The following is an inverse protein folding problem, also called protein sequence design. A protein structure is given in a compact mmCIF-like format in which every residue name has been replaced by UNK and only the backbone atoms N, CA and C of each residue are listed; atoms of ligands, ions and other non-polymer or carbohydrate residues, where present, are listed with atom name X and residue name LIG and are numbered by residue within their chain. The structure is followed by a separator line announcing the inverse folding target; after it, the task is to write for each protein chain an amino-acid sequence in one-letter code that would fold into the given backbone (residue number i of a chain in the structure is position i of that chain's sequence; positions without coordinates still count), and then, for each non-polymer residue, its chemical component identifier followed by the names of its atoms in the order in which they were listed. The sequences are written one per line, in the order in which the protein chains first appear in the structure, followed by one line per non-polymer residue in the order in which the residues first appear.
data_IF_784404916413
#
_entry.id   IF_784404916413
#
_cell.length_a   1.000
_cell.length_b   1.000
_cell.length_c   1.000
_cell.angle_alpha   90.00
_cell.angle_beta   90.00
_cell.angle_gamma   90.00
#
_symmetry.space_group_name_H-M   'P 1'
#
loop_
_entity.id
_entity.type
_entity.pdbx_description
1 polymer ?
#
# COMPACT_ATOMS: atom_id res chain seq x y z
N UNK A 1 -7.43 10.33 -7.55
CA UNK A 1 -6.03 10.54 -7.99
C UNK A 1 -4.99 9.82 -7.42
N UNK A 2 -5.14 9.36 -5.61
CA UNK A 2 -4.99 8.45 -5.08
C UNK A 2 -4.88 6.96 -5.58
N UNK A 3 -6.25 6.94 -5.80
CA UNK A 3 -6.86 5.48 -5.66
C UNK A 3 -6.07 4.55 -7.06
N UNK A 4 -6.09 6.03 -8.24
CA UNK A 4 -5.21 5.15 -9.19
C UNK A 4 -3.63 5.06 -9.31
N UNK A 5 -2.89 5.59 -8.18
CA UNK A 5 -1.78 5.87 -8.08
C UNK A 5 -1.50 4.05 -7.54
N UNK A 6 -2.02 3.84 -6.33
CA UNK A 6 -2.46 2.81 -5.78
C UNK A 6 -2.16 1.22 -6.97
N UNK A 7 -3.32 1.97 -7.23
CA UNK A 7 -3.77 0.84 -8.29
C UNK A 7 -1.98 0.23 -9.42
N UNK A 8 -1.69 1.39 -9.73
CA UNK A 8 -0.80 1.53 -10.27
C UNK A 8 0.70 0.70 -9.83
N UNK A 9 0.93 1.34 -8.70
CA UNK A 9 1.84 0.64 -7.58
C UNK A 9 1.26 -0.71 -7.53
N UNK A 10 0.36 -1.26 -7.06
CA UNK A 10 0.05 -2.63 -7.04
C UNK A 10 0.35 -3.76 -8.65
N UNK A 11 -0.22 -3.11 -9.78
CA UNK A 11 -0.31 -3.55 -10.80
C UNK A 11 1.77 -3.49 -10.89
N UNK A 12 2.64 -2.87 -10.64
CA UNK A 12 4.14 -3.03 -11.18
C UNK A 12 4.93 -3.74 -10.07
N UNK A 13 3.91 -3.31 -8.84
CA UNK A 13 4.59 -4.71 -7.44
C UNK A 13 4.61 -5.88 -7.70
N UNK A 14 3.14 -6.46 -8.65
CA UNK A 14 3.15 -7.81 -9.86
C UNK A 14 3.74 -8.15 -10.40
N UNK A 15 4.14 -7.12 -11.28
CA UNK A 15 5.06 -6.80 -12.36
C UNK A 15 6.08 -7.54 -11.94
N UNK A 16 6.71 -7.02 -10.53
CA UNK A 16 8.18 -7.14 -10.40
C UNK A 16 8.28 -8.27 -9.80
N UNK A 17 7.49 -9.05 -8.98
CA UNK A 17 7.01 -10.36 -8.22
C UNK A 17 7.06 -11.28 -9.63
N UNK A 18 6.49 -11.25 -10.54
CA UNK A 18 6.20 -12.36 -11.61
C UNK A 18 8.00 -12.27 -12.54
N UNK A 19 8.59 -10.86 -12.41
CA UNK A 19 9.88 -10.72 -13.30
C UNK A 19 10.78 -11.83 -12.54
N UNK A 20 10.95 -11.77 -11.12
CA UNK A 20 11.47 -12.54 -10.38
C UNK A 20 11.32 -13.78 -10.26
N UNK A 21 9.81 -14.26 -10.10
CA UNK A 21 9.67 -15.94 -9.90
C UNK A 21 10.60 -16.48 -11.27
N UNK A 22 10.27 -15.68 -12.12
CA UNK A 22 10.65 -16.03 -14.00
C UNK A 22 12.28 -15.93 -14.38
N UNK A 23 13.35 -15.31 -12.91
CA UNK A 23 14.32 -14.69 -13.15
C UNK A 23 15.24 -15.72 -14.12
N UNK A 24 14.51 -17.12 -13.63
CA UNK A 24 15.99 -18.27 -14.88
C UNK A 24 15.31 -18.76 -16.03
N UNK A 25 14.33 -18.40 -16.23
CA UNK A 25 14.22 -18.43 -18.10
C UNK A 25 14.46 -17.23 -18.43
N UNK A 26 14.71 -16.00 -18.20
CA UNK A 26 14.89 -14.46 -18.71
C UNK A 26 16.41 -14.54 -19.14
N UNK A 27 16.93 -13.55 -20.21
CA UNK A 27 17.58 -12.73 -20.94
C UNK A 27 18.29 -12.02 -19.36
N UNK A 28 19.45 -12.31 -18.85
CA UNK A 28 19.69 -11.69 -17.72
C UNK A 28 19.88 -9.76 -17.77
N UNK A 29 20.16 -9.43 -19.47
CA UNK A 29 20.33 -8.18 -19.74
C UNK A 29 18.84 -7.44 -19.34
N UNK A 30 18.05 -8.47 -19.99
CA UNK A 30 16.75 -8.04 -20.26
C UNK A 30 15.93 -8.13 -18.07
N UNK A 31 15.94 -9.30 -17.74
CA UNK A 31 15.98 -9.08 -16.37
C UNK A 31 16.59 -7.49 -15.81
N UNK A 32 18.00 -7.55 -15.58
CA UNK A 32 18.41 -6.53 -15.66
C UNK A 32 17.57 -4.76 -15.75
N UNK A 33 17.05 -4.95 -16.96
CA UNK A 33 16.85 -3.62 -17.46
C UNK A 33 15.36 -3.25 -16.87
N UNK A 34 14.85 -4.52 -16.58
CA UNK A 34 13.68 -4.94 -16.25
C UNK A 34 13.30 -4.15 -14.85
N UNK A 35 14.27 -5.04 -14.16
CA UNK A 35 14.46 -4.93 -12.27
C UNK A 35 14.52 -3.40 -12.46
N UNK A 36 15.56 -2.70 -12.79
CA UNK A 36 15.93 -1.16 -12.22
C UNK A 36 14.60 -0.61 -13.18
N UNK A 37 13.94 -0.71 -14.30
CA UNK A 37 12.52 0.34 -14.72
C UNK A 37 11.56 -0.01 -13.51
N UNK A 38 10.96 -1.21 -13.06
CA UNK A 38 10.20 -1.25 -12.47
C UNK A 38 10.52 -1.04 -10.53
N UNK A 39 12.07 -1.23 -10.49
CA UNK A 39 11.93 -1.41 -9.01
C UNK A 39 12.13 0.85 -9.16
N UNK A 40 12.95 1.73 -9.80
CA UNK A 40 13.29 2.78 -9.62
C UNK A 40 11.59 3.63 -10.04
N UNK A 41 10.44 3.08 -10.62
CA UNK A 41 9.26 3.58 -10.75
C UNK A 41 8.54 2.87 -9.16
N UNK A 42 8.80 1.94 -9.15
CA UNK A 42 8.05 1.52 -7.66
C UNK A 42 8.75 2.56 -6.34
N UNK A 43 10.00 2.50 -6.47
CA UNK A 43 10.62 3.70 -5.36
C UNK A 43 10.10 5.37 -4.93
N UNK A 44 10.25 5.84 -6.83
CA UNK A 44 10.28 7.09 -6.95
C UNK A 44 8.05 7.40 -6.53
N UNK A 45 7.90 6.43 -6.96
CA UNK A 45 6.31 6.88 -7.21
C UNK A 45 6.10 6.61 -5.45
N UNK A 46 6.34 5.82 -4.98
CA UNK A 46 5.77 5.31 -3.16
C UNK A 46 6.29 6.10 -2.50
N UNK A 47 7.54 6.89 -2.71
CA UNK A 47 7.45 8.12 -1.82
C UNK A 47 7.03 9.67 -1.85
N UNK A 48 6.64 9.76 -3.16
CA UNK A 48 5.72 10.71 -3.58
C UNK A 48 4.33 10.40 -2.80
N UNK A 49 3.99 9.35 -2.86
CA UNK A 49 2.66 8.87 -2.43
C UNK A 49 2.50 9.14 -1.24
N UNK A 50 3.50 8.52 -0.33
CA UNK A 50 4.03 8.50 0.97
C UNK A 50 3.81 10.16 1.35
N UNK A 51 4.74 11.57 0.56
CA UNK A 51 4.56 12.36 1.27
C UNK A 51 2.96 12.50 1.00
N UNK A 52 2.64 12.65 0.24
CA UNK A 52 0.80 13.23 -0.23
C UNK A 52 0.12 13.02 1.23
N UNK A 53 0.01 11.28 1.64
CA UNK A 53 -0.69 10.97 2.44
C UNK A 53 0.04 11.80 3.87
N UNK A 54 1.31 12.04 4.49
CA UNK A 54 1.56 12.42 5.38
C UNK A 54 1.61 13.37 5.84
N UNK A 55 1.44 14.09 4.27
CA UNK A 55 1.13 16.31 4.52
C UNK A 55 -0.12 16.56 4.43
N UNK A 56 -0.59 15.93 3.83
CA UNK A 56 -2.02 16.61 2.98
C UNK A 56 -3.49 15.56 3.30
N UNK A 57 -3.16 14.30 3.08
CA UNK A 57 -4.46 13.64 3.25
C UNK A 57 -4.92 13.30 5.02
N UNK A 58 -3.47 12.98 5.91
CA UNK A 58 -3.90 12.79 7.15
C UNK A 58 -3.73 14.10 7.98
N UNK A 59 -3.07 15.29 7.44
CA UNK A 59 -3.42 16.53 8.25
C UNK A 59 -4.99 16.83 7.50
N UNK A 60 -5.90 16.45 6.55
CA UNK A 60 -6.72 17.03 6.01
C UNK A 60 -8.00 16.36 6.19
N UNK A 61 -7.70 14.89 6.73
CA UNK A 61 -8.61 13.88 7.05
C UNK A 61 -9.11 14.40 9.29
N UNK A 62 -7.89 14.79 9.62
CA UNK A 62 -7.74 15.10 10.86
C UNK A 62 -8.56 16.31 11.21
N UNK A 63 -8.84 17.50 10.42
CA UNK A 63 -9.69 18.78 10.45
C UNK A 63 -10.77 18.65 9.82
N UNK A 64 -10.93 17.30 8.95
CA UNK A 64 -12.80 17.38 8.33
C UNK A 64 -13.32 15.96 8.98
N UNK A 65 -13.12 15.26 9.45
CA UNK A 65 -14.03 13.75 10.15
C UNK A 65 -13.88 14.34 11.38
N UNK A 66 -15.10 14.22 11.98
CA UNK A 66 -15.29 14.04 13.43
C UNK A 66 -15.45 12.47 13.92
N UNK A 67 -15.43 13.10 15.47
CA UNK A 67 -15.11 12.17 16.39
C UNK A 67 -15.88 10.92 16.46
N UNK A 68 -17.35 10.92 15.99
CA UNK A 68 -18.37 9.91 15.67
C UNK A 68 -18.36 9.10 14.47
N UNK A 69 -17.50 9.83 13.13
CA UNK A 69 -17.23 9.10 11.87
C UNK A 69 -15.63 8.43 11.82
N UNK A 70 -14.90 9.01 12.84
CA UNK A 70 -13.88 8.14 13.52
C UNK A 70 -13.85 6.49 13.79
N UNK A 71 -14.78 7.05 15.12
CA UNK A 71 -15.33 5.46 15.86
C UNK A 71 -15.78 4.77 14.87
N UNK A 72 -16.46 5.17 13.97
CA UNK A 72 -17.23 4.14 12.43
C UNK A 72 -16.35 3.62 11.35
N UNK A 73 -15.00 4.52 11.16
CA UNK A 73 -13.63 4.58 10.57
C UNK A 73 -12.89 2.90 11.00
N UNK A 74 -12.75 3.40 12.19
CA UNK A 74 -12.10 2.27 12.99
C UNK A 74 -12.61 1.01 13.02
N UNK A 75 -13.93 0.70 13.65
CA UNK A 75 -14.72 -0.42 13.31
C UNK A 75 -14.60 -0.94 12.01
N UNK A 76 -14.40 -0.27 10.93
CA UNK A 76 -14.41 -0.78 8.89
C UNK A 76 -13.07 -1.34 9.23
N UNK A 77 -12.18 -0.50 9.71
CA UNK A 77 -10.54 -0.83 9.43
C UNK A 77 -10.08 -2.06 10.54
N UNK A 78 -10.76 -2.49 11.87
CA UNK A 78 -10.41 -2.99 12.56
C UNK A 78 -11.08 -4.85 12.06
N UNK A 79 -12.06 -4.71 11.31
CA UNK A 79 -12.57 -5.77 9.67
C UNK A 79 -11.83 -6.09 8.45
N UNK A 80 -10.98 -5.32 8.14
CA UNK A 80 -10.00 -5.04 7.20
C UNK A 80 -8.58 -5.68 7.29
N UNK A 81 -8.32 -5.47 8.72
CA UNK A 81 -7.33 -5.79 9.45
C UNK A 81 -6.00 -4.41 8.95
N UNK A 82 -4.74 -4.67 9.71
CA UNK A 82 -3.62 -3.69 9.51
C UNK A 82 -2.61 -4.50 9.00
N UNK A 83 -1.82 -3.90 8.32
CA UNK A 83 -0.34 -4.19 7.23
C UNK A 83 0.84 -3.57 8.28
N UNK A 84 1.57 -4.83 8.95
CA UNK A 84 3.37 -4.11 9.61
C UNK A 84 2.89 -3.87 11.25
N UNK A 85 1.36 -3.49 11.47
CA UNK A 85 1.03 -2.94 12.87
C UNK A 85 -0.09 -3.47 13.15
N UNK A 86 -0.60 -3.64 14.42
CA UNK A 86 -1.94 -3.89 14.76
C UNK A 86 -2.05 -3.62 16.01
N UNK A 87 -3.14 -2.53 15.89
CA UNK A 87 -3.45 -1.96 17.72
C UNK A 87 -3.81 -2.85 18.67
N UNK A 88 -3.08 -2.62 20.10
CA UNK A 88 -3.19 -3.65 21.43
C UNK A 88 -4.14 -3.58 21.41
N UNK A 89 -5.42 -2.78 21.60
CA UNK A 89 -6.22 -2.53 22.05
C UNK A 89 -7.59 -2.53 21.23
N UNK A 90 -7.30 -3.94 20.25
CA UNK A 90 -8.66 -4.40 19.15
C UNK A 90 -9.46 -4.92 20.22
N UNK A 91 -10.83 -4.97 19.90
CA UNK A 91 -11.69 -5.77 20.28
C UNK A 91 -11.87 -7.03 19.59
N UNK A 92 -11.04 -7.71 20.22
CA UNK A 92 -11.33 -9.59 19.42
C UNK A 92 -13.44 -9.94 19.12
N UNK A 93 -13.56 -9.48 18.19
CA UNK A 93 -14.41 -10.07 18.10
C UNK A 93 -13.94 -11.74 17.41
N UNK A 94 -14.14 -12.71 17.81
CA UNK A 94 -13.51 -14.08 17.60
C UNK A 94 -13.75 -14.18 16.13
N UNK A 95 -12.65 -14.83 15.76
CA UNK A 95 -12.71 -15.74 14.23
C UNK A 95 -13.35 -16.74 14.09
N UNK A 96 -14.55 -16.84 13.52
CA UNK A 96 -15.27 -18.24 13.13
C UNK A 96 -14.18 -18.02 11.82
N UNK A 97 -13.93 -19.81 11.39
CA UNK A 97 -13.22 -20.30 11.12
C UNK A 97 -13.52 -19.99 9.72
#
# INVERSE_FOLDING_TARGET
MMKIEHEDLRARKRALKKLLDERNTLNRNYLISKLHELSTYIVLTLNDHIYKENNILYPLALRTISEKEWGRIKEEFDAIGYCCFTPENKVQRGHHH
#
